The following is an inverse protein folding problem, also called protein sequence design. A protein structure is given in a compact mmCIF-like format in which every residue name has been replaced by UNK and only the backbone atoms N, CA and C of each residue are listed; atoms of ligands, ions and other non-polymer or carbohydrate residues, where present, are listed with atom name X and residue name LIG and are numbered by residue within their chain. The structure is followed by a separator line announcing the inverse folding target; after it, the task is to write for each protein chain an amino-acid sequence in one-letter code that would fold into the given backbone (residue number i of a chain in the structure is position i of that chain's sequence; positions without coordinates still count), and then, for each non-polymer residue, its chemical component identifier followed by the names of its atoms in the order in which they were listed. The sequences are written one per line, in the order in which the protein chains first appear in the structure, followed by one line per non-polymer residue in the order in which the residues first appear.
data_IF_356694671061
#
_entry.id   IF_356694671061
#
_cell.length_a   1.000
_cell.length_b   1.000
_cell.length_c   1.000
_cell.angle_alpha   90.00
_cell.angle_beta   90.00
_cell.angle_gamma   90.00
#
_symmetry.space_group_name_H-M   'P 1'
#
loop_
_entity.id
_entity.type
_entity.pdbx_description
1 polymer ?
#
# COMPACT_ATOMS: atom_id res chain seq x y z
N UNK A 1 28.10 10.37 22.53
CA UNK A 1 26.82 9.91 21.62
C UNK A 1 25.97 8.88 22.74
N UNK A 2 24.64 9.67 23.02
CA UNK A 2 23.58 9.19 24.41
C UNK A 2 23.01 7.43 23.47
N UNK A 3 23.01 6.54 24.14
CA UNK A 3 21.95 5.24 23.91
C UNK A 3 21.26 5.44 22.94
N UNK A 4 20.45 6.74 23.28
CA UNK A 4 19.40 6.65 22.28
C UNK A 4 19.81 7.19 20.69
N UNK A 5 20.89 8.18 20.94
CA UNK A 5 21.57 8.62 19.68
C UNK A 5 22.22 7.36 18.98
N UNK A 6 23.04 6.80 19.02
CA UNK A 6 23.36 5.53 19.27
C UNK A 6 22.16 4.47 18.62
N UNK A 7 21.52 4.30 19.10
CA UNK A 7 20.39 3.24 18.39
C UNK A 7 19.95 4.18 17.13
N UNK A 8 19.37 5.24 17.58
CA UNK A 8 18.95 5.88 16.19
C UNK A 8 19.46 6.45 14.92
N UNK A 9 21.12 6.53 15.10
CA UNK A 9 22.42 6.32 13.70
C UNK A 9 22.13 4.99 13.47
N UNK A 10 21.97 3.86 14.04
CA UNK A 10 22.35 2.54 14.03
C UNK A 10 20.72 2.19 12.66
N UNK A 11 19.45 2.16 13.45
CA UNK A 11 18.12 2.40 12.85
C UNK A 11 18.07 2.82 11.63
N UNK A 12 18.70 4.55 11.43
CA UNK A 12 18.64 4.87 10.08
C UNK A 12 20.09 4.75 8.91
N UNK A 13 20.90 4.30 9.47
CA UNK A 13 21.81 3.70 8.77
C UNK A 13 21.87 2.31 7.99
N UNK A 14 21.31 1.19 8.79
CA UNK A 14 20.09 0.07 8.12
C UNK A 14 19.21 0.42 7.63
N UNK A 15 18.27 1.20 7.71
CA UNK A 15 16.99 1.78 6.71
C UNK A 15 17.76 2.64 5.56
N UNK A 16 18.14 3.05 5.50
CA UNK A 16 19.20 4.06 3.84
C UNK A 16 19.51 2.76 3.54
N UNK A 17 20.78 1.79 4.41
CA UNK A 17 21.42 0.48 3.08
C UNK A 17 20.16 -0.23 2.60
N UNK A 18 18.96 -0.67 3.50
CA UNK A 18 18.46 -1.52 3.08
C UNK A 18 17.77 -0.94 1.50
N UNK A 19 16.96 0.83 1.73
CA UNK A 19 16.50 0.98 0.61
C UNK A 19 17.02 1.59 -0.13
N UNK A 20 18.65 1.61 -0.02
CA UNK A 20 19.82 2.07 -0.95
C UNK A 20 19.77 0.84 -1.82
N UNK A 21 19.92 -0.28 -1.08
CA UNK A 21 20.31 -1.88 -1.85
C UNK A 21 19.19 -2.48 -2.66
N UNK A 22 17.92 -1.66 -2.19
CA UNK A 22 16.74 -2.30 -2.66
C UNK A 22 16.68 -1.30 -4.16
N UNK A 23 16.70 0.03 -3.68
CA UNK A 23 16.62 1.15 -5.24
C UNK A 23 17.97 -0.11 -6.06
N UNK A 24 19.21 -0.09 -5.80
CA UNK A 24 20.58 -0.62 -6.88
C UNK A 24 19.43 -2.19 -7.03
N UNK A 25 18.87 -2.79 -6.71
CA UNK A 25 18.36 -4.05 -7.54
C UNK A 25 17.14 -3.96 -8.43
N UNK A 26 16.41 -2.32 -8.27
CA UNK A 26 15.54 -2.66 -9.31
C UNK A 26 16.11 -2.72 -10.81
N UNK A 27 14.91 -2.91 -11.75
CA UNK A 27 15.35 -2.94 -13.03
C UNK A 27 15.58 -1.85 -13.06
N UNK A 28 16.13 -2.11 -14.72
CA UNK A 28 16.46 -0.66 -15.35
C UNK A 28 15.23 -0.18 -16.07
N UNK A 29 15.35 1.69 -15.78
CA UNK A 29 14.19 2.38 -16.03
C UNK A 29 13.66 2.41 -18.04
N UNK A 30 12.25 1.33 -17.89
CA UNK A 30 12.00 1.43 -18.84
C UNK A 30 12.14 0.18 -19.74
N UNK A 31 12.50 -0.76 -18.56
CA UNK A 31 12.16 -2.22 -19.02
C UNK A 31 11.36 -3.22 -18.51
N UNK A 32 10.61 -3.54 -19.53
CA UNK A 32 9.43 -4.38 -19.46
C UNK A 32 9.82 -5.82 -19.86
N UNK A 33 10.25 -6.43 -18.64
CA UNK A 33 10.63 -7.93 -19.03
C UNK A 33 9.64 -9.10 -18.47
N UNK A 34 8.63 -8.82 -18.31
CA UNK A 34 7.11 -9.34 -17.17
C UNK A 34 5.98 -8.69 -17.53
N UNK A 35 5.68 -8.44 -18.23
CA UNK A 35 4.39 -8.04 -18.53
C UNK A 35 3.23 -8.13 -19.00
N UNK A 36 3.11 -9.94 -18.90
CA UNK A 36 1.72 -10.69 -19.25
C UNK A 36 0.41 -10.30 -18.55
N UNK A 37 0.92 -10.15 -17.29
CA UNK A 37 -0.68 -9.47 -16.62
C UNK A 37 -1.11 -8.17 -16.38
N UNK A 38 -0.08 -7.14 -16.72
CA UNK A 38 0.03 -5.99 -16.92
C UNK A 38 -1.06 -6.23 -18.95
N UNK A 39 -0.53 -6.82 -19.55
CA UNK A 39 -0.83 -6.68 -20.82
C UNK A 39 -2.45 -7.57 -20.79
N UNK A 40 -2.59 -8.05 -20.50
CA UNK A 40 -3.94 -9.37 -19.93
C UNK A 40 -4.94 -7.95 -19.28
N UNK A 41 -5.12 -7.39 -18.78
CA UNK A 41 -5.82 -6.26 -17.39
C UNK A 41 -5.87 -5.31 -18.97
N UNK A 42 -4.93 -4.55 -19.59
CA UNK A 42 -5.49 -3.62 -20.44
C UNK A 42 -5.49 -4.20 -21.05
N UNK A 43 -5.98 -5.15 -21.58
CA UNK A 43 -6.46 -6.04 -23.26
C UNK A 43 -7.92 -5.99 -23.06
N UNK A 44 -8.11 -7.02 -21.68
CA UNK A 44 -9.75 -7.55 -21.26
C UNK A 44 -10.06 -6.70 -20.45
N UNK A 45 -9.95 -6.15 -19.46
CA UNK A 45 -10.98 -4.93 -18.32
C UNK A 45 -12.25 -4.43 -18.78
N UNK A 46 -12.16 -3.89 -20.31
CA UNK A 46 -13.52 -3.19 -20.38
C UNK A 46 -14.59 -4.71 -20.82
N UNK A 47 -14.10 -5.42 -21.12
CA UNK A 47 -14.68 -6.84 -21.79
C UNK A 47 -15.20 -7.60 -20.60
N UNK A 48 -14.26 -7.78 -19.65
CA UNK A 48 -14.36 -8.63 -18.23
C UNK A 48 -14.84 -7.99 -17.20
N UNK A 49 -14.79 -6.62 -16.78
CA UNK A 49 -15.55 -5.88 -15.81
C UNK A 49 -15.95 -4.41 -16.27
N UNK A 50 -16.12 -4.17 -17.32
CA UNK A 50 -16.68 -3.34 -17.89
C UNK A 50 -16.66 -1.51 -18.01
N UNK A 51 -15.32 -1.65 -16.97
CA UNK A 51 -14.21 -0.67 -16.52
C UNK A 51 -13.46 0.19 -17.59
N UNK A 52 -13.65 1.08 -17.99
CA UNK A 52 -12.94 1.81 -19.28
C UNK A 52 -11.71 2.43 -18.41
N UNK A 53 -11.19 2.05 -17.34
CA UNK A 53 -10.45 2.65 -16.84
C UNK A 53 -9.37 1.47 -15.97
N UNK A 54 -8.30 1.08 -16.49
CA UNK A 54 -7.54 -0.14 -16.04
C UNK A 54 -7.21 -0.18 -14.56
N UNK A 55 -7.00 1.23 -14.24
CA UNK A 55 -6.09 1.28 -12.63
C UNK A 55 -8.23 0.95 -11.68
N UNK A 56 -8.56 1.42 -11.94
CA UNK A 56 -10.27 1.38 -11.24
C UNK A 56 -10.31 -0.34 -11.23
N UNK A 57 -10.60 -0.82 -12.60
CA UNK A 57 -10.89 -2.34 -13.06
C UNK A 57 -9.90 -3.45 -11.87
N UNK A 58 -8.27 -2.86 -11.81
CA UNK A 58 -7.72 -3.90 -10.87
C UNK A 58 -7.68 -3.22 -9.43
N UNK A 59 -8.54 -2.26 -8.90
CA UNK A 59 -8.92 -2.01 -7.62
C UNK A 59 -9.90 -2.25 -6.75
N UNK A 60 -10.80 -2.43 -8.16
CA UNK A 60 -12.44 -2.84 -7.07
C UNK A 60 -12.60 -3.91 -7.94
N UNK A 61 -12.36 -4.49 -8.77
CA UNK A 61 -12.77 -5.63 -9.27
C UNK A 61 -11.39 -6.81 -9.11
N UNK A 62 -10.46 -6.76 -9.89
CA UNK A 62 -9.47 -7.78 -9.99
C UNK A 62 -8.95 -7.71 -8.50
N UNK A 63 -8.57 -7.03 -8.03
CA UNK A 63 -8.46 -6.94 -6.65
C UNK A 63 -8.79 -5.96 -5.75
N UNK A 64 -10.49 -6.44 -5.91
CA UNK A 64 -11.54 -5.66 -4.97
C UNK A 64 -11.42 -6.10 -3.11
N UNK A 65 -10.76 -7.47 -2.71
CA UNK A 65 -10.45 -7.68 -2.05
C UNK A 65 -9.41 -6.65 -0.86
N UNK A 66 -8.55 -7.06 -1.83
CA UNK A 66 -7.37 -5.33 -0.94
C UNK A 66 -8.15 -4.23 -0.48
N UNK A 67 -8.88 -3.83 -1.23
CA UNK A 67 -9.66 -2.13 -1.10
C UNK A 67 -10.60 -2.77 0.24
N UNK A 68 -11.34 -3.51 0.19
CA UNK A 68 -12.33 -4.10 1.19
C UNK A 68 -11.53 -3.77 2.17
N UNK A 69 -10.19 -4.36 2.43
CA UNK A 69 -9.61 -4.43 3.29
C UNK A 69 -8.64 -2.92 3.96
N UNK A 70 -8.90 -2.37 2.81
CA UNK A 70 -8.20 -1.15 2.91
C UNK A 70 -9.34 0.05 3.59
N UNK A 71 -10.86 -0.39 2.82
CA UNK A 71 -12.30 0.40 3.90
C UNK A 71 -12.61 -0.18 4.70
N UNK A 72 -12.14 -1.37 5.65
CA UNK A 72 -12.10 -2.26 7.05
C UNK A 72 -11.17 -1.32 7.39
N UNK A 73 -9.94 -1.19 7.28
CA UNK A 73 -8.80 -0.52 7.73
C UNK A 73 -9.34 1.00 8.74
N UNK A 74 -9.84 1.60 7.14
CA UNK A 74 -10.53 3.02 7.67
C UNK A 74 -11.80 3.07 8.40
N UNK A 75 -12.33 1.82 8.31
CA UNK A 75 -14.02 2.02 8.86
C UNK A 75 -13.30 1.66 10.45
N UNK A 76 -12.18 1.02 10.90
CA UNK A 76 -11.69 0.57 12.52
C UNK A 76 -11.52 1.94 13.01
N UNK A 77 -10.28 2.18 11.97
CA UNK A 77 -9.57 3.61 12.55
C UNK A 77 -10.90 4.88 13.34
N UNK A 78 -11.69 4.68 12.33
CA UNK A 78 -12.94 5.94 12.70
C UNK A 78 -13.43 5.61 13.66
N UNK A 79 -14.20 4.30 14.00
CA UNK A 79 -14.51 3.61 15.02
C UNK A 79 -13.69 3.60 16.38
N UNK A 80 -12.89 3.38 16.27
CA UNK A 80 -11.41 3.47 17.02
C UNK A 80 -11.73 4.80 17.92
N UNK A 81 -11.34 5.82 16.90
CA UNK A 81 -11.22 6.91 17.55
C UNK A 81 -12.57 7.60 18.27
N UNK A 82 -13.87 7.47 17.68
CA UNK A 82 -15.26 7.75 18.10
C UNK A 82 -15.27 6.52 19.87
N UNK A 83 -14.45 5.38 19.63
CA UNK A 83 -14.66 4.94 21.39
C UNK A 83 -13.71 5.45 21.86
N UNK A 84 -12.86 5.84 21.74
CA UNK A 84 -11.74 6.61 22.49
C UNK A 84 -12.29 7.65 23.09
N UNK A 85 -12.90 8.52 22.10
CA UNK A 85 -13.45 10.06 22.39
C UNK A 85 -14.57 9.94 22.87
N UNK A 86 -15.82 8.92 23.15
CA UNK A 86 -16.88 8.84 23.29
C UNK A 86 -16.91 9.35 24.71
N UNK A 87 -18.02 10.29 25.34
CA UNK A 87 -18.51 10.96 26.44
C UNK A 87 -18.85 10.32 27.36
N UNK A 88 -17.82 9.68 28.10
CA UNK A 88 -18.85 8.90 29.61
C UNK A 88 -19.70 9.85 30.38
N UNK A 89 -21.03 9.27 29.86
CA UNK A 89 -22.01 10.06 31.41
C UNK A 89 -21.60 9.33 32.58
N UNK A 90 -20.96 9.94 33.11
CA UNK A 90 -20.85 9.77 34.83
C UNK A 90 -22.32 9.82 35.37
N UNK A 91 -22.90 8.90 35.77
CA UNK A 91 -23.99 9.32 36.67
C UNK A 91 -23.60 9.36 38.29
#
# INVERSE_FOLDING_TARGET
MSKRDLVGVISLLILVGFLGLGAASMREFGVVDRAYMDDYIISHSQDEVGANNAVTSVVFDYRGFDTLGEATILFAAVVGVIVIFRREVHE
#
